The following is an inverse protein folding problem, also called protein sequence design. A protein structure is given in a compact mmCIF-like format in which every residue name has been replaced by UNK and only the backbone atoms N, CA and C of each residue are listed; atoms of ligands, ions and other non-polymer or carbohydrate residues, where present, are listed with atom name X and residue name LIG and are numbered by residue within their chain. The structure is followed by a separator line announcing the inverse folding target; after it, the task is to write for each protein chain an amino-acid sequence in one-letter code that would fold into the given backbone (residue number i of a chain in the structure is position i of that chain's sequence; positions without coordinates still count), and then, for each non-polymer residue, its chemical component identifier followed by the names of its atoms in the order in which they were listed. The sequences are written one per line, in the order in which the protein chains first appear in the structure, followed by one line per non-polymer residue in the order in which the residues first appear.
data_IF_595368727849
#
_entry.id   IF_595368727849
#
_cell.length_a   1.000
_cell.length_b   1.000
_cell.length_c   1.000
_cell.angle_alpha   90.00
_cell.angle_beta   90.00
_cell.angle_gamma   90.00
#
_symmetry.space_group_name_H-M   'P 1'
#
loop_
_entity.id
_entity.type
_entity.pdbx_description
1 polymer ?
#
# COMPACT_ATOMS: atom_id res chain seq x y z
N UNK A 1 -8.88 -22.20 -15.88
CA UNK A 1 -8.06 -21.06 -16.16
C UNK A 1 -7.16 -21.21 -17.55
N UNK A 2 -7.12 -20.94 -18.79
CA UNK A 2 -6.60 -20.94 -20.13
C UNK A 2 -5.44 -19.95 -19.90
N UNK A 3 -4.24 -20.72 -20.62
CA UNK A 3 -2.51 -20.46 -20.28
C UNK A 3 -2.42 -18.58 -19.96
N UNK A 4 -3.06 -17.87 -21.38
CA UNK A 4 -3.15 -16.60 -21.64
C UNK A 4 -3.72 -16.30 -20.38
N UNK A 5 -4.77 -16.30 -19.81
CA UNK A 5 -5.91 -15.68 -19.13
C UNK A 5 -4.83 -15.76 -17.61
N UNK A 6 -4.13 -17.00 -17.13
CA UNK A 6 -3.09 -16.72 -16.12
C UNK A 6 -1.96 -16.13 -16.32
N UNK A 7 -1.53 -15.88 -17.35
CA UNK A 7 -0.43 -15.08 -17.66
C UNK A 7 -0.98 -13.68 -17.57
N UNK A 8 -2.19 -12.98 -18.14
CA UNK A 8 -3.24 -11.39 -17.90
C UNK A 8 -3.29 -11.51 -16.04
N UNK A 9 -3.63 -12.60 -15.73
CA UNK A 9 -4.02 -12.14 -14.09
C UNK A 9 -3.12 -11.80 -13.22
N UNK A 10 -1.33 -12.18 -13.54
CA UNK A 10 -0.36 -11.76 -12.93
C UNK A 10 -0.17 -10.15 -13.43
N UNK A 11 -0.30 -9.31 -14.36
CA UNK A 11 -0.45 -8.61 -14.82
C UNK A 11 -1.47 -6.91 -14.18
N UNK A 12 -2.62 -7.75 -14.21
CA UNK A 12 -3.87 -6.44 -13.62
C UNK A 12 -3.64 -6.48 -12.01
N UNK A 13 -3.48 -5.64 -11.39
CA UNK A 13 -3.86 -5.19 -10.09
C UNK A 13 -4.99 -3.93 -10.26
N UNK A 14 -5.97 -3.86 -9.56
CA UNK A 14 -6.46 -5.21 -8.79
C UNK A 14 -7.35 -5.93 -9.69
N UNK A 15 -7.52 -7.14 -9.48
CA UNK A 15 -7.92 -8.63 -10.50
C UNK A 15 -9.53 -8.32 -10.48
N UNK A 16 -9.44 -8.27 -11.80
CA UNK A 16 -10.48 -8.28 -12.54
C UNK A 16 -11.99 -9.68 -11.81
N UNK A 17 -12.84 -9.36 -10.78
CA UNK A 17 -13.92 -10.30 -11.04
C UNK A 17 -14.10 -11.60 -12.00
N UNK A 18 -14.53 -10.94 -12.82
CA UNK A 18 -14.37 -11.86 -14.24
C UNK A 18 -13.17 -11.85 -15.08
N UNK A 19 -12.75 -12.67 -15.11
CA UNK A 19 -11.56 -12.38 -16.14
C UNK A 19 -11.60 -13.87 -17.33
N UNK A 20 -11.54 -13.60 -18.87
CA UNK A 20 -10.70 -14.82 -19.52
C UNK A 20 -10.31 -13.96 -20.53
N UNK A 21 -9.40 -14.68 -21.35
CA UNK A 21 -8.47 -14.11 -22.52
C UNK A 21 -8.13 -15.36 -23.17
N UNK A 22 -8.78 -15.06 -24.60
CA UNK A 22 -8.44 -16.15 -25.40
C UNK A 22 -7.27 -16.32 -26.70
N UNK A 23 -6.83 -15.04 -26.98
CA UNK A 23 -5.76 -15.14 -28.02
C UNK A 23 -5.29 -13.65 -27.64
N UNK A 24 -4.17 -13.62 -27.83
CA UNK A 24 -3.13 -12.20 -28.10
C UNK A 24 -2.46 -11.43 -28.97
N UNK A 25 -3.33 -10.61 -29.72
CA UNK A 25 -3.27 -9.40 -30.98
C UNK A 25 -1.53 -8.91 -31.20
N UNK A 26 -0.80 -9.20 -31.59
CA UNK A 26 0.20 -8.24 -32.02
C UNK A 26 0.16 -6.76 -33.29
N UNK A 27 0.66 -5.78 -32.46
CA UNK A 27 -0.06 -4.44 -32.99
C UNK A 27 1.06 -3.75 -32.79
N UNK A 28 1.46 -2.90 -33.92
CA UNK A 28 2.71 -1.42 -33.58
C UNK A 28 2.19 -0.50 -33.30
N UNK A 29 3.09 0.11 -32.60
CA UNK A 29 2.53 1.68 -32.20
C UNK A 29 2.26 2.14 -33.38
N UNK A 30 0.95 3.39 -33.41
CA UNK A 30 0.42 3.79 -34.53
C UNK A 30 0.00 3.07 -35.78
N UNK A 31 -0.69 2.04 -35.19
CA UNK A 31 -1.39 0.76 -35.73
C UNK A 31 -2.19 0.35 -35.49
N UNK A 32 -2.78 1.52 -34.58
CA UNK A 32 -4.12 1.57 -33.67
C UNK A 32 -4.98 2.54 -34.03
N UNK A 33 -6.33 2.08 -33.83
CA UNK A 33 -7.52 2.94 -34.49
C UNK A 33 -8.28 2.97 -32.92
N UNK A 34 -8.06 3.91 -32.48
CA UNK A 34 -9.04 4.60 -30.99
C UNK A 34 -10.20 5.36 -31.70
N UNK A 35 -11.97 4.38 -31.28
CA UNK A 35 -13.30 5.06 -31.90
C UNK A 35 -13.66 5.41 -30.52
N UNK A 36 -13.99 6.15 -30.35
CA UNK A 36 -15.13 6.89 -28.97
C UNK A 36 -16.54 6.90 -29.61
N UNK A 37 -17.35 6.40 -29.38
CA UNK A 37 -19.27 6.49 -29.53
C UNK A 37 -19.57 6.26 -28.14
N UNK A 38 -19.59 7.45 -27.62
CA UNK A 38 -19.70 7.35 -25.78
C UNK A 38 -19.84 8.96 -25.54
N UNK A 39 -21.08 9.60 -24.85
CA UNK A 39 -21.24 10.54 -24.41
C UNK A 39 -19.48 11.45 -23.93
N UNK A 40 -19.17 12.45 -24.48
CA UNK A 40 -18.01 13.17 -24.11
C UNK A 40 -18.04 13.97 -22.97
N UNK A 41 -17.25 13.64 -21.46
CA UNK A 41 -17.21 14.54 -20.30
C UNK A 41 -15.47 14.76 -20.00
N UNK A 42 -15.51 15.41 -18.99
CA UNK A 42 -13.94 15.31 -18.93
C UNK A 42 -12.81 14.05 -18.46
N UNK A 43 -13.71 12.96 -17.61
CA UNK A 43 -13.12 12.00 -17.39
C UNK A 43 -12.92 10.79 -18.81
N UNK A 44 -14.10 11.21 -19.56
CA UNK A 44 -13.78 10.20 -21.17
C UNK A 44 -12.89 10.92 -21.68
N UNK A 45 -12.72 12.16 -22.11
CA UNK A 45 -11.67 12.97 -22.53
C UNK A 45 -10.10 12.94 -22.02
N UNK A 46 -10.33 12.11 -20.86
CA UNK A 46 -9.10 11.99 -20.02
C UNK A 46 -8.21 10.25 -20.32
N UNK A 47 -9.68 9.18 -20.24
CA UNK A 47 -9.41 8.08 -20.64
C UNK A 47 -8.86 8.03 -22.29
N UNK A 48 -9.37 8.61 -23.35
CA UNK A 48 -9.11 8.60 -24.80
C UNK A 48 -7.80 9.03 -24.43
N UNK A 49 -7.11 10.29 -24.61
CA UNK A 49 -6.19 10.81 -24.22
C UNK A 49 -4.79 9.61 -23.53
N UNK A 50 -5.49 8.76 -22.75
CA UNK A 50 -4.37 7.98 -21.88
C UNK A 50 -4.17 6.69 -23.15
N UNK A 51 -4.89 6.20 -23.77
CA UNK A 51 -5.12 5.59 -24.83
C UNK A 51 -4.48 5.43 -25.81
N UNK A 52 -4.78 7.25 -26.21
CA UNK A 52 -4.33 7.65 -27.37
C UNK A 52 -2.67 7.84 -27.18
N UNK A 53 -2.06 8.02 -26.06
CA UNK A 53 -0.26 8.60 -25.24
C UNK A 53 0.02 7.21 -25.39
N UNK A 54 -0.57 6.49 -25.07
CA UNK A 54 -0.08 4.71 -24.82
C UNK A 54 0.47 3.80 -25.85
N UNK A 55 -0.69 3.74 -27.20
CA UNK A 55 -1.00 3.16 -28.07
C UNK A 55 -0.56 3.98 -29.69
N UNK A 56 -0.97 5.52 -29.54
CA UNK A 56 -1.08 5.89 -30.67
C UNK A 56 -2.38 6.13 -30.74
N UNK A 57 -2.24 6.74 -32.15
CA UNK A 57 -3.72 6.70 -32.89
C UNK A 57 -3.57 6.73 -34.21
N UNK A 58 -4.14 5.83 -35.41
CA UNK A 58 -3.81 5.73 -36.89
C UNK A 58 -5.54 5.67 -36.83
N UNK A 59 -5.82 6.47 -38.57
CA UNK A 59 -7.46 6.84 -38.83
C UNK A 59 -7.70 5.35 -39.60
N UNK A 60 -6.02 4.77 -40.01
CA UNK A 60 -6.20 3.44 -40.74
C UNK A 60 -5.38 2.08 -39.70
N UNK A 61 -5.54 2.02 -38.95
CA UNK A 61 -4.68 1.55 -37.79
C UNK A 61 -5.60 -0.18 -38.11
N UNK A 62 -4.54 -0.95 -38.27
CA UNK A 62 -4.96 -2.53 -38.59
C UNK A 62 -5.65 -2.90 -37.25
N UNK A 63 -5.72 -2.69 -36.21
CA UNK A 63 -6.72 -2.60 -35.23
C UNK A 63 -7.48 -2.07 -34.29
N UNK A 64 -8.32 -2.24 -33.81
CA UNK A 64 -9.20 -1.38 -33.07
C UNK A 64 -9.75 -1.46 -31.66
N UNK A 65 -9.36 0.04 -30.83
CA UNK A 65 -9.89 0.05 -29.48
C UNK A 65 -10.94 0.70 -29.37
N UNK A 66 -12.14 0.68 -29.38
CA UNK A 66 -13.51 1.22 -29.07
C UNK A 66 -14.46 1.63 -27.62
N UNK A 67 -14.23 2.43 -27.51
CA UNK A 67 -15.23 2.80 -26.06
C UNK A 67 -16.43 3.39 -26.75
N UNK A 68 -17.44 2.44 -26.51
CA UNK A 68 -19.04 1.95 -26.81
C UNK A 68 -20.01 2.47 -25.81
N UNK A 69 -21.22 2.94 -26.20
CA UNK A 69 -22.53 2.60 -25.41
C UNK A 69 -22.43 1.53 -24.73
N UNK A 70 -23.08 0.97 -23.49
CA UNK A 70 -23.56 -0.55 -23.62
C UNK A 70 -24.56 -0.61 -24.34
N UNK A 71 -24.73 -2.07 -25.07
CA UNK A 71 -25.74 -2.56 -25.20
C UNK A 71 -26.99 -2.78 -24.47
N UNK A 72 -27.93 -2.99 -24.85
CA UNK A 72 -29.00 -3.68 -23.70
C UNK A 72 -28.89 -4.80 -22.85
N UNK A 73 -28.23 -5.55 -23.47
CA UNK A 73 -27.84 -7.09 -22.73
C UNK A 73 -26.61 -6.74 -21.85
N UNK A 74 -25.59 -5.42 -21.93
CA UNK A 74 -24.26 -4.97 -21.32
C UNK A 74 -25.70 -4.09 -20.16
N UNK A 75 -26.33 -3.19 -20.28
CA UNK A 75 -27.09 -2.58 -19.61
C UNK A 75 -27.97 -3.18 -18.33
N UNK A 76 -28.35 -4.22 -18.93
CA UNK A 76 -29.07 -5.31 -17.69
C UNK A 76 -28.28 -6.13 -16.65
N UNK A 77 -26.69 -6.59 -17.36
CA UNK A 77 -25.78 -6.53 -16.46
C UNK A 77 -24.87 -6.00 -15.54
N UNK A 78 -24.67 -4.77 -16.30
CA UNK A 78 -23.90 -3.92 -15.00
C UNK A 78 -24.54 -3.04 -13.97
N UNK A 79 -25.87 -3.11 -14.83
CA UNK A 79 -27.11 -1.94 -13.56
C UNK A 79 -26.95 -2.50 -12.73
N UNK A 80 -27.09 -4.30 -12.28
CA UNK A 80 -27.07 -4.97 -11.26
C UNK A 80 -25.89 -5.27 -10.21
N UNK A 81 -24.95 -4.67 -10.68
CA UNK A 81 -23.87 -5.07 -10.06
C UNK A 81 -23.68 -3.77 -8.25
N UNK A 82 -23.08 -4.57 -7.43
CA UNK A 82 -22.58 -3.34 -6.39
C UNK A 82 -21.90 -2.22 -7.23
N UNK A 83 -21.63 -1.05 -6.81
CA UNK A 83 -21.11 0.32 -7.28
C UNK A 83 -21.20 0.07 -8.90
N UNK A 84 -22.50 0.11 -9.36
CA UNK A 84 -22.83 -0.65 -10.92
C UNK A 84 -21.87 1.15 -11.64
N UNK A 85 -21.80 2.59 -11.03
CA UNK A 85 -21.35 3.88 -11.58
C UNK A 85 -19.96 3.34 -11.82
N UNK A 86 -18.99 2.56 -11.52
CA UNK A 86 -17.56 1.98 -11.75
C UNK A 86 -17.67 1.09 -12.26
N UNK A 87 -18.74 0.05 -12.43
CA UNK A 87 -18.63 -0.84 -13.02
C UNK A 87 -18.38 -1.17 -14.64
N UNK A 88 -17.88 -2.22 -15.18
CA UNK A 88 -17.23 -1.93 -16.92
C UNK A 88 -17.46 -3.34 -17.50
N UNK A 89 -17.03 -3.51 -18.49
CA UNK A 89 -16.67 -4.72 -19.65
C UNK A 89 -16.29 -4.39 -19.95
N UNK A 90 -14.95 -5.22 -20.73
CA UNK A 90 -14.06 -5.56 -21.48
C UNK A 90 -14.60 -6.78 -22.94
N UNK A 91 -14.85 -6.60 -23.99
CA UNK A 91 -14.73 -7.90 -24.41
C UNK A 91 -14.13 -7.72 -26.01
N UNK A 92 -13.98 -8.88 -26.88
CA UNK A 92 -13.60 -9.15 -28.23
C UNK A 92 -14.23 -9.53 -28.68
N UNK A 93 -14.39 -9.04 -30.33
CA UNK A 93 -14.60 -9.17 -31.51
C UNK A 93 -13.90 -9.35 -32.50
N UNK A 94 -12.90 -9.24 -32.44
CA UNK A 94 -11.78 -9.28 -33.68
C UNK A 94 -11.00 -7.54 -33.10
N UNK A 95 -11.79 -6.75 -32.33
CA UNK A 95 -11.89 -5.31 -31.67
C UNK A 95 -11.57 -5.69 -29.95
N UNK A 96 -11.20 -4.48 -30.05
CA UNK A 96 -11.66 -4.16 -28.10
C UNK A 96 -12.23 -3.66 -27.86
N UNK A 97 -13.18 -3.89 -27.09
CA UNK A 97 -14.58 -2.97 -26.51
C UNK A 97 -14.64 -2.80 -25.17
N UNK A 98 -14.22 -1.50 -24.68
CA UNK A 98 -14.61 -1.08 -23.45
C UNK A 98 -16.28 -0.70 -23.31
N UNK A 99 -16.99 -0.55 -22.33
CA UNK A 99 -18.22 0.07 -22.00
C UNK A 99 -18.73 -0.07 -20.95
N UNK A 100 -19.24 1.05 -20.41
CA UNK A 100 -20.05 0.77 -18.63
C UNK A 100 -21.03 2.04 -18.87
N UNK A 101 -21.85 1.93 -17.51
CA UNK A 101 -22.88 2.68 -17.51
C UNK A 101 -22.34 4.68 -17.28
N UNK A 102 -21.30 4.60 -16.66
CA UNK A 102 -20.67 6.03 -16.73
C UNK A 102 -19.59 6.24 -16.80
N UNK A 103 -18.74 7.31 -16.81
CA UNK A 103 -17.07 7.73 -17.38
C UNK A 103 -16.41 7.13 -16.74
N UNK A 104 -16.72 6.96 -14.63
CA UNK A 104 -15.92 6.06 -14.11
C UNK A 104 -15.88 4.61 -14.20
N UNK A 105 -16.81 4.11 -14.56
CA UNK A 105 -16.51 2.76 -15.26
C UNK A 105 -15.75 2.79 -16.67
N UNK A 106 -15.26 3.35 -17.65
CA UNK A 106 -15.17 3.07 -18.90
C UNK A 106 -13.25 3.84 -18.42
N UNK A 107 -13.08 4.81 -17.66
CA UNK A 107 -11.37 5.00 -16.76
C UNK A 107 -11.03 3.58 -16.12
N UNK A 108 -11.81 3.11 -15.67
CA UNK A 108 -11.42 1.64 -15.03
C UNK A 108 -11.47 0.84 -16.08
N UNK A 109 -11.94 0.21 -17.11
CA UNK A 109 -11.84 -0.20 -18.21
C UNK A 109 -10.71 0.20 -18.67
N UNK A 110 -10.15 1.14 -19.24
CA UNK A 110 -9.17 1.52 -19.87
C UNK A 110 -7.87 1.00 -19.31
N UNK A 111 -7.95 1.82 -17.85
CA UNK A 111 -7.22 0.83 -17.00
C UNK A 111 -6.23 -0.21 -17.07
N UNK A 112 -7.60 -0.91 -16.43
CA UNK A 112 -7.43 -2.62 -16.97
C UNK A 112 -7.04 -2.82 -18.16
N UNK A 113 -7.15 -2.01 -19.26
CA UNK A 113 -7.05 -2.54 -20.64
C UNK A 113 -4.82 -2.57 -20.91
N UNK A 114 -4.98 -1.26 -20.45
CA UNK A 114 -3.38 -0.43 -20.21
C UNK A 114 -2.74 -1.51 -19.47
N UNK A 115 -2.71 -1.67 -18.58
CA UNK A 115 -2.05 -2.86 -17.31
C UNK A 115 -1.92 -4.46 -18.44
N UNK A 116 -3.55 -5.14 -18.91
CA UNK A 116 -3.21 -6.09 -19.57
C UNK A 116 -2.21 -6.09 -20.33
N UNK A 117 -1.82 -4.87 -21.13
CA UNK A 117 -1.06 -4.94 -22.51
C UNK A 117 0.62 -5.11 -22.17
N UNK A 118 1.48 -5.78 -22.69
CA UNK A 118 3.10 -6.01 -22.66
C UNK A 118 3.48 -4.82 -23.90
N UNK A 119 4.55 -5.03 -23.87
CA UNK A 119 5.49 -4.21 -25.17
C UNK A 119 6.33 -5.62 -25.04
N UNK A 120 6.42 -6.20 -26.12
CA UNK A 120 7.62 -6.96 -26.25
C UNK A 120 8.70 -6.48 -27.77
N UNK A 121 9.61 -6.46 -28.35
CA UNK A 121 10.21 -6.28 -29.61
C UNK A 121 9.64 -4.67 -29.86
N UNK A 122 9.34 -3.80 -29.15
CA UNK A 122 8.55 -2.78 -29.91
C UNK A 122 6.97 -2.61 -30.11
N UNK A 123 6.48 -3.70 -30.41
CA UNK A 123 5.40 -4.11 -30.58
C UNK A 123 4.72 -4.22 -29.31
N UNK A 124 3.35 -4.27 -29.36
CA UNK A 124 2.05 -4.09 -28.50
C UNK A 124 1.68 -5.88 -28.49
N UNK A 125 1.38 -6.60 -27.35
CA UNK A 125 1.00 -7.59 -27.32
C UNK A 125 -0.55 -7.22 -26.25
N UNK A 126 -1.51 -7.37 -27.68
CA UNK A 126 -2.98 -7.11 -26.96
C UNK A 126 -3.84 -7.96 -26.70
N UNK A 127 -4.42 -8.57 -25.24
CA UNK A 127 -4.59 -9.64 -24.93
C UNK A 127 -6.34 -9.43 -25.18
N UNK A 128 -6.51 -10.36 -26.39
CA UNK A 128 -8.31 -9.95 -26.28
C UNK A 128 -9.47 -10.88 -25.08
N UNK A 129 -9.46 -9.39 -24.26
CA UNK A 129 -10.04 -9.99 -22.97
C UNK A 129 -11.82 -10.25 -23.09
N UNK A 130 -11.81 -10.95 -22.01
CA UNK A 130 -13.54 -10.71 -21.80
C UNK A 130 -13.42 -10.78 -20.09
N UNK A 131 -14.32 -9.83 -19.75
CA UNK A 131 -14.16 -9.15 -18.50
C UNK A 131 -15.75 -8.73 -17.51
N UNK A 132 -16.08 -8.68 -17.21
CA UNK A 132 -16.76 -8.14 -15.85
C UNK A 132 -16.71 -7.52 -15.05
N UNK A 133 -16.58 -6.21 -14.69
CA UNK A 133 -15.07 -5.92 -12.87
C UNK A 133 -16.14 -4.79 -12.52
N UNK A 134 -16.17 -4.63 -11.61
CA UNK A 134 -17.07 -3.62 -10.42
C UNK A 134 -16.08 -3.83 -8.92
N UNK A 135 -16.05 -2.41 -8.13
CA UNK A 135 -15.44 -2.61 -6.88
C UNK A 135 -16.54 -2.83 -5.86
N UNK A 136 -15.84 -3.95 -4.40
CA UNK A 136 -16.74 -4.01 -3.41
C UNK A 136 -16.63 -2.74 -2.94
N UNK A 137 -15.90 -2.24 -2.64
CA UNK A 137 -15.66 -0.57 -2.13
C UNK A 137 -16.22 0.56 -2.72
N UNK A 138 -17.66 1.22 -2.08
CA UNK A 138 -17.62 2.38 -3.06
C UNK A 138 -16.75 3.36 -2.91
N UNK A 139 -15.87 3.75 -1.87
CA UNK A 139 -14.96 5.09 -2.26
C UNK A 139 -13.60 3.94 -1.15
N UNK A 140 -12.57 4.15 -1.92
CA UNK A 140 -11.17 3.56 -1.43
C UNK A 140 -10.07 4.67 -2.15
N UNK A 141 -9.12 4.79 -1.05
CA UNK A 141 -7.76 5.30 -1.34
C UNK A 141 -6.92 6.04 -0.47
N UNK A 142 -6.50 7.07 -0.37
CA UNK A 142 -5.38 7.62 0.56
C UNK A 142 -6.00 9.00 0.93
N UNK A 143 -5.25 9.29 2.65
CA UNK A 143 -5.51 10.26 3.19
C UNK A 143 -3.59 10.46 3.47
N UNK A 144 -3.38 11.41 3.03
CA UNK A 144 -2.19 12.13 3.01
C UNK A 144 -1.69 13.45 2.98
N UNK A 145 -0.87 14.19 3.89
CA UNK A 145 -0.38 15.42 3.81
C UNK A 145 -0.23 15.87 2.23
N UNK A 146 -0.04 15.07 1.14
CA UNK A 146 0.90 15.16 0.23
C UNK A 146 0.56 14.51 -1.22
N UNK A 147 -1.05 14.16 -0.92
CA UNK A 147 -2.14 13.67 -1.88
C UNK A 147 -1.93 14.25 -3.57
N UNK A 148 -1.39 15.64 -3.82
CA UNK A 148 -1.70 15.96 -5.17
C UNK A 148 -0.32 15.02 -5.76
N UNK A 149 0.89 14.80 -5.31
CA UNK A 149 1.48 13.88 -6.23
C UNK A 149 1.09 12.38 -6.29
N UNK A 150 0.59 11.60 -5.64
CA UNK A 150 -0.10 10.34 -5.87
C UNK A 150 -0.94 9.88 -6.56
N UNK A 151 -2.32 10.62 -6.78
CA UNK A 151 -3.06 11.23 -7.31
C UNK A 151 -2.97 10.02 -8.60
N UNK A 152 -2.00 9.88 -9.68
CA UNK A 152 -1.49 9.10 -10.91
C UNK A 152 -1.78 7.88 -10.36
N UNK A 153 -1.05 7.62 -9.10
CA UNK A 153 -0.73 6.41 -8.77
C UNK A 153 -1.64 5.88 -8.11
N UNK A 154 -2.49 6.09 -7.28
CA UNK A 154 -3.72 5.69 -6.94
C UNK A 154 -4.84 5.37 -7.88
N UNK A 155 -4.95 6.02 -8.70
CA UNK A 155 -5.53 6.35 -9.95
C UNK A 155 -5.39 5.10 -10.95
N UNK A 156 -4.26 4.87 -11.11
CA UNK A 156 -3.86 3.73 -11.63
C UNK A 156 -3.89 2.36 -11.22
N UNK A 157 -4.81 2.32 -10.13
CA UNK A 157 -5.01 1.16 -8.97
C UNK A 157 -6.53 1.33 -8.81
N UNK A 158 -7.15 2.26 -9.63
CA UNK A 158 -8.63 2.60 -9.45
C UNK A 158 -9.00 2.77 -7.84
N UNK A 159 -8.17 3.29 -7.43
CA UNK A 159 -8.41 4.04 -6.21
C UNK A 159 -8.94 5.79 -6.37
N UNK A 160 -10.20 6.12 -5.67
CA UNK A 160 -11.13 6.93 -6.03
C UNK A 160 -11.41 7.80 -5.12
N UNK A 161 -10.72 8.47 -4.60
CA UNK A 161 -11.10 8.94 -2.83
C UNK A 161 -9.72 9.64 -2.49
N UNK A 162 -9.55 10.59 -2.35
CA UNK A 162 -8.46 11.39 -1.71
C UNK A 162 -8.74 12.15 -0.38
N UNK A 163 -8.12 12.18 0.47
CA UNK A 163 -8.28 13.23 1.81
C UNK A 163 -7.35 13.92 1.84
N UNK A 164 -7.35 15.32 1.77
CA UNK A 164 -6.00 15.74 2.23
C UNK A 164 -6.09 16.72 3.01
N UNK A 165 -4.92 16.75 4.45
CA UNK A 165 -4.83 17.57 5.21
C UNK A 165 -4.24 19.30 5.11
N UNK A 166 -3.23 19.44 4.15
CA UNK A 166 -3.00 20.17 3.89
C UNK A 166 -2.39 20.87 2.62
N UNK A 167 -3.05 21.95 2.12
CA UNK A 167 -2.20 22.71 0.84
C UNK A 167 -1.42 23.96 1.16
N UNK A 168 -0.42 24.10 0.56
CA UNK A 168 0.41 25.42 0.98
C UNK A 168 0.33 25.62 -0.05
N UNK A 169 -0.54 26.38 -1.21
CA UNK A 169 -0.71 27.40 -2.13
C UNK A 169 -2.55 27.32 -2.80
N UNK A 170 -2.79 27.57 -3.09
CA UNK A 170 -3.83 28.25 -4.28
C UNK A 170 -3.59 27.03 -5.63
N UNK A 171 -2.67 27.76 -6.01
CA UNK A 171 -1.92 26.82 -7.67
C UNK A 171 -1.86 25.16 -6.97
N UNK A 172 -0.99 25.05 -5.67
CA UNK A 172 -1.45 23.26 -5.51
C UNK A 172 -2.44 22.87 -5.59
N UNK A 173 -3.39 23.57 -5.02
CA UNK A 173 -4.93 23.19 -4.44
C UNK A 173 -5.68 22.72 -6.16
N UNK A 174 -5.45 24.26 -6.85
CA UNK A 174 -6.25 23.93 -8.21
C UNK A 174 -5.24 23.02 -8.93
N UNK A 175 -4.34 22.58 -9.25
CA UNK A 175 -3.76 21.59 -9.62
C UNK A 175 -4.09 19.74 -9.25
N UNK A 176 -4.36 20.40 -7.80
CA UNK A 176 -4.78 18.98 -7.17
C UNK A 176 -6.17 18.68 -8.22
N UNK A 177 -7.50 19.68 -7.58
CA UNK A 177 -8.56 19.63 -8.42
C UNK A 177 -8.66 18.80 -9.46
N UNK A 178 -7.90 19.24 -10.70
CA UNK A 178 -7.67 19.25 -11.74
C UNK A 178 -7.53 18.13 -12.32
N UNK A 179 -6.57 17.33 -11.12
CA UNK A 179 -5.80 16.15 -11.56
C UNK A 179 -6.92 15.37 -11.01
N UNK A 180 -7.71 15.48 -9.93
CA UNK A 180 -8.85 14.72 -8.97
C UNK A 180 -10.01 14.59 -10.49
N UNK A 181 -10.41 15.47 -11.26
CA UNK A 181 -11.18 15.45 -12.04
C UNK A 181 -11.00 14.72 -13.19
N UNK A 182 -9.47 15.06 -13.68
CA UNK A 182 -8.82 14.23 -14.62
C UNK A 182 -8.94 12.32 -14.43
N UNK A 183 -8.68 12.54 -13.50
CA UNK A 183 -8.58 11.06 -12.74
C UNK A 183 -9.76 10.18 -12.30
N UNK A 184 -10.66 10.87 -12.32
CA UNK A 184 -12.06 10.62 -11.43
C UNK A 184 -12.26 10.25 -9.82
N UNK A 185 -10.91 11.18 -9.20
CA UNK A 185 -10.94 10.87 -7.96
C UNK A 185 -11.67 12.21 -7.08
N UNK A 186 -12.97 11.54 -6.47
CA UNK A 186 -13.39 12.54 -5.34
C UNK A 186 -12.42 12.88 -4.74
N UNK A 187 -12.05 14.53 -4.37
CA UNK A 187 -11.30 15.39 -3.76
C UNK A 187 -12.35 15.67 -2.54
N UNK A 188 -11.96 14.84 -1.19
CA UNK A 188 -12.38 15.76 0.27
C UNK A 188 -11.79 16.13 0.62
N UNK A 189 -12.50 17.68 1.14
CA UNK A 189 -11.58 18.40 2.21
C UNK A 189 -11.56 18.29 3.49
N UNK A 190 -10.51 18.80 4.41
CA UNK A 190 -9.94 18.66 5.48
C UNK A 190 -11.13 18.17 6.49
N UNK A 191 -11.64 16.88 6.85
CA UNK A 191 -12.51 16.23 7.67
C UNK A 191 -11.28 16.35 9.20
N UNK A 192 -11.66 17.92 9.80
CA UNK A 192 -10.50 17.66 11.29
C UNK A 192 -11.54 16.71 11.90
N UNK A 193 -10.64 15.26 12.22
CA UNK A 193 -11.14 13.92 12.88
C UNK A 193 -10.70 14.73 14.58
N UNK A 194 -11.46 14.75 15.68
CA UNK A 194 -11.28 14.14 17.13
C UNK A 194 -11.81 12.96 17.41
N UNK A 195 -11.45 12.20 17.32
CA UNK A 195 -11.47 10.67 17.57
C UNK A 195 -10.73 9.47 17.79
N UNK A 196 -10.58 8.77 19.19
CA UNK A 196 -9.66 7.99 19.89
C UNK A 196 -9.07 6.98 19.12
N UNK A 197 -8.11 6.56 19.64
CA UNK A 197 -7.91 5.31 19.16
C UNK A 197 -8.53 4.09 20.21
N UNK A 198 -9.42 3.45 19.92
CA UNK A 198 -10.05 2.92 20.22
C UNK A 198 -9.92 1.15 20.21
N UNK A 199 -9.91 0.57 21.81
CA UNK A 199 -9.02 -0.46 21.73
C UNK A 199 -8.98 -2.03 20.91
N UNK A 200 -7.96 -2.68 20.80
CA UNK A 200 -8.23 -4.16 20.50
C UNK A 200 -8.75 -4.16 19.09
N UNK A 201 -8.07 -4.20 18.26
CA UNK A 201 -7.92 -5.65 16.88
C UNK A 201 -8.95 -5.27 15.50
N UNK A 202 -9.39 -3.20 15.91
CA UNK A 202 -9.33 -3.02 14.74
C UNK A 202 -8.99 -1.17 14.95
N UNK A 203 -7.95 -0.67 14.15
CA UNK A 203 -7.70 0.68 14.25
C UNK A 203 -8.52 1.42 13.02
N UNK A 204 -9.74 2.00 13.65
CA UNK A 204 -10.78 2.77 12.49
C UNK A 204 -10.73 3.98 13.25
N UNK A 205 -10.01 4.94 12.92
CA UNK A 205 -9.97 6.31 13.07
C UNK A 205 -11.60 6.79 12.43
N UNK A 206 -12.22 6.96 12.62
CA UNK A 206 -13.90 7.01 12.20
C UNK A 206 -14.89 7.96 13.24
N UNK A 207 -15.23 9.02 12.60
CA UNK A 207 -16.31 9.68 13.35
C UNK A 207 -18.26 9.32 12.82
N UNK A 208 -17.89 8.75 11.56
CA UNK A 208 -19.19 8.13 11.17
C UNK A 208 -18.86 6.22 10.85
N UNK A 209 -20.07 5.50 11.14
CA UNK A 209 -19.94 4.18 11.00
C UNK A 209 -20.07 3.45 9.88
N UNK A 210 -19.55 4.68 8.32
CA UNK A 210 -19.69 4.15 7.28
C UNK A 210 -18.40 4.54 6.62
N UNK A 211 -17.16 5.08 7.32
CA UNK A 211 -16.04 5.70 6.89
C UNK A 211 -14.93 4.71 7.61
N UNK A 212 -13.88 4.07 7.05
CA UNK A 212 -12.62 3.81 7.98
C UNK A 212 -11.38 4.84 7.21
N UNK A 213 -10.67 4.96 8.24
CA UNK A 213 -9.45 5.19 7.78
C UNK A 213 -8.74 4.30 8.47
N UNK A 214 -7.90 3.37 7.76
CA UNK A 214 -6.61 2.44 7.96
C UNK A 214 -5.17 3.29 8.34
N UNK A 215 -4.81 2.97 9.48
CA UNK A 215 -3.34 3.83 10.09
C UNK A 215 -2.37 3.00 9.56
N UNK A 216 -2.42 1.59 9.61
CA UNK A 216 -1.47 0.25 10.23
C UNK A 216 -0.24 0.00 8.65
N UNK A 217 -0.63 1.08 7.66
CA UNK A 217 0.42 1.54 6.17
C UNK A 217 1.60 1.58 6.98
N UNK A 218 2.04 1.99 8.16
CA UNK A 218 3.37 2.38 8.91
C UNK A 218 3.13 1.25 10.20
N UNK A 219 4.17 1.91 11.11
CA UNK A 219 4.26 1.71 12.49
C UNK A 219 3.11 2.27 13.74
N UNK A 220 2.45 3.31 12.58
CA UNK A 220 1.58 4.85 13.49
C UNK A 220 1.83 6.31 12.59
N UNK A 221 0.66 7.00 13.37
CA UNK A 221 0.89 8.16 12.40
C UNK A 221 2.11 9.04 12.73
N UNK A 222 2.58 9.06 13.87
CA UNK A 222 3.82 10.30 15.03
C UNK A 222 5.19 9.49 14.09
N UNK A 223 5.00 7.93 13.55
CA UNK A 223 6.14 7.16 13.31
C UNK A 223 6.18 6.91 12.37
N UNK A 224 7.71 7.29 11.13
CA UNK A 224 7.79 6.54 9.88
C UNK A 224 9.12 5.38 10.26
N UNK A 225 8.31 4.41 10.19
CA UNK A 225 8.91 3.07 10.11
C UNK A 225 8.89 2.05 9.02
N UNK A 226 9.81 1.31 8.32
CA UNK A 226 9.17 0.84 7.11
C UNK A 226 8.78 -0.78 7.59
N UNK A 227 7.68 -0.96 6.89
CA UNK A 227 6.34 -2.27 7.22
C UNK A 227 5.94 -2.68 5.73
N UNK A 228 6.01 -4.06 5.52
CA UNK A 228 5.54 -4.54 4.70
C UNK A 228 4.41 -5.84 5.41
N UNK A 229 3.28 -5.69 4.57
CA UNK A 229 1.65 -5.96 5.77
C UNK A 229 0.72 -6.21 5.12
N UNK A 230 0.89 -7.08 4.15
CA UNK A 230 0.14 -7.92 3.22
C UNK A 230 -1.03 -8.62 3.62
N UNK A 231 -0.17 -9.52 4.50
CA UNK A 231 -1.30 -10.52 5.46
C UNK A 231 -2.49 -9.82 5.67
N UNK A 232 -1.85 -9.01 6.74
CA UNK A 232 -2.74 -8.10 7.56
C UNK A 232 -3.91 -7.11 6.84
N UNK A 233 -3.58 -6.42 5.56
CA UNK A 233 -3.95 -5.54 4.88
C UNK A 233 -5.46 -6.80 4.16
N UNK A 234 -4.94 -7.91 3.60
CA UNK A 234 -5.78 -8.82 3.51
C UNK A 234 -6.88 -9.20 4.44
N UNK A 235 -6.52 -9.14 5.80
CA UNK A 235 -7.15 -9.68 6.69
C UNK A 235 -8.73 -8.71 6.75
N UNK A 236 -7.80 -7.90 6.80
CA UNK A 236 -8.62 -6.13 7.05
C UNK A 236 -9.75 -5.71 5.92
N UNK A 237 -8.85 -5.99 4.77
CA UNK A 237 -10.06 -5.59 3.23
C UNK A 237 -11.36 -6.43 3.52
N UNK A 238 -10.89 -7.61 3.83
CA UNK A 238 -12.10 -8.75 4.03
C UNK A 238 -13.03 -8.51 5.29
N UNK A 239 -12.83 -7.90 6.36
CA UNK A 239 -13.59 -7.21 7.32
C UNK A 239 -14.11 -6.02 6.81
N UNK A 240 -13.87 -5.10 6.00
CA UNK A 240 -14.39 -3.97 5.77
C UNK A 240 -15.75 -4.30 4.51
N UNK A 241 -15.17 -5.44 3.83
CA UNK A 241 -16.66 -5.81 2.92
C UNK A 241 -17.53 -6.16 4.00
N UNK A 242 -17.05 -7.03 4.45
CA UNK A 242 -18.25 -7.83 5.57
C UNK A 242 -19.40 -6.62 6.03
N UNK A 243 -18.43 -5.69 6.79
CA UNK A 243 -19.08 -5.00 7.41
C UNK A 243 -19.54 -3.59 6.47
N UNK A 244 -19.78 -3.80 5.39
CA UNK A 244 -20.01 -2.81 4.38
C UNK A 244 -19.92 -1.68 4.32
N UNK A 245 -18.76 -1.26 4.30
CA UNK A 245 -18.16 -0.16 4.97
C UNK A 245 -17.90 0.30 3.30
N UNK A 246 -18.75 1.78 3.56
CA UNK A 246 -19.12 2.93 2.23
C UNK A 246 -17.54 3.04 1.75
N UNK A 247 -16.68 3.88 2.61
CA UNK A 247 -15.20 4.56 2.50
C UNK A 247 -14.15 4.23 2.99
N UNK A 248 -13.10 3.76 2.82
CA UNK A 248 -12.01 3.21 3.09
C UNK A 248 -10.96 3.98 2.29
N UNK A 249 -9.86 4.82 3.24
CA UNK A 249 -9.24 5.26 2.85
C UNK A 249 -7.84 4.84 3.91
N UNK A 250 -6.03 4.44 3.28
CA UNK A 250 -5.07 4.27 4.26
C UNK A 250 -4.78 5.63 4.41
N UNK A 251 -4.33 5.35 5.60
CA UNK A 251 -3.66 6.76 5.86
C UNK A 251 -2.13 6.94 6.11
N UNK A 252 -1.43 7.83 5.07
CA UNK A 252 0.29 7.76 4.89
C UNK A 252 1.08 9.07 5.30
N UNK A 253 1.32 8.94 6.52
CA UNK A 253 1.45 10.34 7.16
C UNK A 253 3.12 10.71 6.23
N UNK A 254 3.38 10.11 4.72
CA UNK A 254 4.45 10.61 4.26
C UNK A 254 3.98 9.69 3.01
N UNK A 255 4.23 11.10 1.73
CA UNK A 255 3.90 10.31 0.26
C UNK A 255 3.65 8.61 0.36
N UNK A 256 2.62 8.67 -0.57
CA UNK A 256 2.67 6.71 -1.04
C UNK A 256 3.95 5.79 -1.52
N UNK A 257 4.84 6.70 -1.93
CA UNK A 257 6.15 6.47 -2.35
C UNK A 257 6.70 4.96 -1.86
N UNK A 258 6.15 5.34 -0.38
CA UNK A 258 6.99 4.37 0.29
C UNK A 258 6.21 3.67 1.11
N UNK A 259 4.99 3.69 0.58
CA UNK A 259 4.14 2.31 0.68
C UNK A 259 3.65 1.76 -0.07
N UNK A 260 4.23 2.05 -1.25
CA UNK A 260 3.57 1.27 -3.36
C UNK A 260 3.07 -0.30 -2.76
N UNK A 261 4.35 -0.90 -2.06
CA UNK A 261 3.61 -2.32 -2.29
C UNK A 261 2.03 -2.48 -1.45
N UNK A 262 1.92 -1.58 -0.24
CA UNK A 262 1.02 -1.69 0.83
C UNK A 262 -0.36 -1.12 -0.17
N UNK A 263 -0.15 -0.08 -0.52
CA UNK A 263 -1.21 0.76 -1.31
C UNK A 263 -1.88 -0.36 -2.14
N UNK A 264 -1.13 -0.85 -3.01
CA UNK A 264 -0.93 -1.79 -3.88
C UNK A 264 -2.18 -2.99 -3.53
N UNK A 265 -1.73 -3.70 -2.20
CA UNK A 265 -2.52 -4.95 -1.63
C UNK A 265 -3.69 -4.56 -1.05
N UNK A 266 -3.96 -2.85 -0.57
CA UNK A 266 -5.00 -2.08 -0.73
C UNK A 266 -5.80 -2.24 -1.72
N UNK A 267 -5.69 -1.74 -2.68
CA UNK A 267 -6.13 -1.63 -3.95
C UNK A 267 -6.88 -2.66 -4.66
N UNK A 268 -6.42 -3.78 -4.39
CA UNK A 268 -6.68 -5.55 -4.80
C UNK A 268 -7.66 -5.76 -4.15
N UNK A 269 -7.85 -5.63 -2.57
CA UNK A 269 -8.64 -6.54 -2.07
C UNK A 269 -9.93 -5.12 -1.37
N UNK A 270 -9.88 -3.73 -1.55
CA UNK A 270 -10.58 -3.10 -2.09
C UNK A 270 -11.63 -3.00 -2.91
N UNK A 271 -11.18 -3.89 -4.26
CA UNK A 271 -11.74 -3.48 -5.45
C UNK A 271 -12.42 -4.64 -5.51
N UNK A 272 -11.69 -6.38 -4.92
CA UNK A 272 -11.87 -7.68 -5.03
C UNK A 272 -11.75 -8.13 -3.68
N UNK A 273 -12.64 -8.20 -2.72
CA UNK A 273 -12.04 -9.38 -1.49
C UNK A 273 -11.59 -10.21 -1.23
N UNK A 274 -12.69 -11.00 -2.07
CA UNK A 274 -12.72 -12.42 -2.39
C UNK A 274 -11.64 -12.51 -3.94
N UNK A 275 -10.46 -12.51 -4.35
CA UNK A 275 -9.86 -12.27 -5.09
C UNK A 275 -8.84 -13.11 -4.84
N UNK A 276 -7.77 -12.88 -4.95
CA UNK A 276 -6.32 -13.45 -4.94
C UNK A 276 -5.66 -13.56 -3.12
N UNK A 277 -5.10 -15.03 -2.94
CA UNK A 277 -4.93 -15.18 -1.53
C UNK A 277 -3.04 -13.91 -1.55
N UNK A 278 -2.44 -13.75 -0.78
CA UNK A 278 -1.61 -13.16 -0.23
C UNK A 278 -0.33 -13.33 -1.06
N UNK A 279 0.01 -14.63 -1.37
CA UNK A 279 1.41 -14.97 -2.12
C UNK A 279 0.90 -15.03 -3.93
N UNK A 280 -0.57 -15.16 -3.97
CA UNK A 280 -0.74 -14.68 -5.85
C UNK A 280 -0.58 -13.39 -5.81
N UNK A 281 -1.08 -12.00 -4.98
CA UNK A 281 -0.93 -11.46 -4.82
C UNK A 281 1.13 -10.48 -5.50
N UNK A 282 1.63 -11.04 -3.88
CA UNK A 282 2.91 -11.08 -4.06
C UNK A 282 3.61 -10.96 -5.34
N UNK A 283 3.26 -12.38 -5.62
CA UNK A 283 3.71 -12.62 -7.34
C UNK A 283 3.72 -11.57 -8.25
N UNK A 284 2.12 -11.31 -8.01
CA UNK A 284 1.45 -10.76 -9.45
C UNK A 284 2.18 -9.04 -9.10
N UNK A 285 2.21 -8.73 -7.88
CA UNK A 285 3.40 -7.41 -7.52
C UNK A 285 4.76 -7.27 -8.40
N UNK A 286 5.52 -8.53 -8.22
CA UNK A 286 6.69 -9.04 -8.56
C UNK A 286 7.07 -8.48 -9.70
N UNK A 287 5.43 -9.54 -10.82
CA UNK A 287 5.94 -9.67 -12.14
C UNK A 287 5.71 -8.19 -12.78
N UNK A 288 4.62 -7.63 -11.95
CA UNK A 288 4.36 -5.67 -12.46
C UNK A 288 5.91 -5.13 -12.22
N UNK A 289 6.80 -5.39 -11.33
CA UNK A 289 7.55 -4.66 -10.94
C UNK A 289 8.65 -5.28 -11.54
N UNK A 290 8.66 -6.10 -12.08
CA UNK A 290 9.88 -6.58 -12.61
C UNK A 290 10.98 -7.29 -12.07
N UNK A 291 10.33 -8.05 -11.03
CA UNK A 291 11.58 -9.13 -9.99
C UNK A 291 11.08 -10.61 -9.87
N UNK A 292 12.05 -10.74 -9.86
CA UNK A 292 11.46 -12.41 -9.34
C UNK A 292 10.63 -12.81 -8.54
N UNK A 293 9.80 -13.18 -8.88
CA UNK A 293 8.45 -13.83 -7.94
C UNK A 293 8.87 -14.41 -7.12
N UNK A 294 9.58 -15.55 -7.23
CA UNK A 294 10.15 -16.87 -6.15
C UNK A 294 10.51 -15.95 -5.04
N UNK A 295 11.74 -14.93 -5.32
CA UNK A 295 12.82 -14.54 -4.18
C UNK A 295 12.38 -13.57 -3.49
N UNK A 296 11.15 -12.81 -4.51
CA UNK A 296 10.36 -11.78 -3.58
C UNK A 296 9.30 -12.32 -2.30
N UNK A 297 8.82 -13.30 -2.75
CA UNK A 297 7.60 -14.16 -1.65
C UNK A 297 8.27 -14.75 -0.75
N UNK A 298 9.85 -15.20 -1.43
CA UNK A 298 10.67 -15.76 -0.03
C UNK A 298 10.63 -15.03 0.68
N UNK A 299 10.86 -13.37 0.66
CA UNK A 299 11.01 -12.19 1.36
C UNK A 299 10.40 -12.22 2.40
N UNK A 300 9.02 -11.29 1.53
CA UNK A 300 7.81 -11.11 2.29
C UNK A 300 7.55 -11.78 3.53
N UNK A 301 7.56 -13.38 2.96
CA UNK A 301 7.30 -14.51 3.72
C UNK A 301 8.19 -14.50 4.94
N UNK A 302 9.26 -13.89 5.36
CA UNK A 302 10.47 -13.91 6.26
C UNK A 302 9.80 -12.60 7.00
N UNK A 303 9.72 -11.72 6.11
CA UNK A 303 9.85 -10.29 6.46
C UNK A 303 8.74 -9.92 7.37
N UNK A 304 7.32 -10.30 6.97
CA UNK A 304 5.56 -10.14 7.18
C UNK A 304 5.82 -10.25 8.81
N UNK A 305 5.78 -11.51 9.06
CA UNK A 305 5.73 -11.99 11.14
C UNK A 305 6.30 -11.00 11.54
N UNK A 306 7.53 -11.00 11.51
CA UNK A 306 8.53 -10.08 12.61
C UNK A 306 8.33 -8.66 12.30
N UNK A 307 7.87 -8.64 11.01
CA UNK A 307 7.45 -6.77 11.33
C UNK A 307 5.92 -6.44 11.82
N UNK A 308 5.17 -7.45 11.92
CA UNK A 308 3.37 -7.22 12.36
C UNK A 308 4.03 -7.52 14.35
N UNK A 309 4.61 -8.58 14.44
CA UNK A 309 5.21 -8.70 15.32
C UNK A 309 5.72 -7.47 16.47
N UNK A 310 6.60 -7.04 15.93
CA UNK A 310 7.22 -5.80 16.05
C UNK A 310 6.09 -4.37 16.49
N UNK A 311 4.68 -4.00 15.19
CA UNK A 311 4.02 -3.38 15.25
C UNK A 311 2.77 -3.97 16.42
N UNK A 312 2.52 -4.37 16.55
CA UNK A 312 1.67 -5.42 17.71
C UNK A 312 2.23 -4.73 18.90
N UNK A 313 3.33 -5.40 19.22
CA UNK A 313 3.98 -4.91 20.44
C UNK A 313 3.70 -3.12 20.96
N UNK A 314 4.26 -2.89 19.76
CA UNK A 314 3.87 -0.73 19.68
C UNK A 314 5.52 -0.58 20.45
N UNK A 315 6.54 -1.68 19.83
CA UNK A 315 7.98 -0.83 20.39
C UNK A 315 8.25 0.59 20.14
N UNK A 316 8.63 0.68 18.73
CA UNK A 316 8.55 1.85 18.04
C UNK A 316 7.34 2.67 18.19
N UNK A 317 6.56 2.86 17.97
CA UNK A 317 5.50 3.96 18.49
C UNK A 317 5.62 4.52 20.18
N UNK A 318 5.90 3.62 21.05
CA UNK A 318 6.21 3.85 22.06
C UNK A 318 7.02 4.90 22.56
N UNK A 319 8.12 4.23 21.88
CA UNK A 319 9.33 5.54 21.59
C UNK A 319 9.52 6.67 20.97
N UNK A 320 8.64 6.74 20.01
CA UNK A 320 8.12 8.05 19.39
C UNK A 320 7.27 9.19 20.33
N UNK A 321 6.53 8.35 21.01
CA UNK A 321 5.12 9.05 22.10
C UNK A 321 5.86 9.36 23.48
N UNK A 322 5.46 10.74 23.69
CA UNK A 322 5.62 11.37 24.91
C UNK A 322 4.45 11.20 25.90
N UNK A 323 4.15 10.57 27.26
CA UNK A 323 3.62 10.81 28.00
C UNK A 323 3.69 12.04 28.76
N UNK A 324 2.48 12.40 29.45
CA UNK A 324 2.74 13.39 30.41
C UNK A 324 2.19 12.62 31.30
N UNK A 325 3.26 12.57 32.75
CA UNK A 325 3.03 11.76 33.63
C UNK A 325 3.12 12.56 35.07
N UNK A 326 2.25 12.56 35.74
CA UNK A 326 2.06 13.85 37.18
C UNK A 326 3.03 13.20 37.89
N UNK A 327 4.66 13.62 38.49
CA UNK A 327 5.13 13.27 39.35
C UNK A 327 4.68 14.52 40.54
N UNK A 328 4.33 14.12 42.11
CA UNK A 328 4.10 14.76 42.97
C UNK A 328 3.54 16.48 42.63
N UNK A 329 1.89 16.09 42.09
CA UNK A 329 1.36 17.04 41.31
C UNK A 329 1.97 17.84 40.27
N UNK A 330 2.89 17.35 39.82
CA UNK A 330 3.60 18.70 38.15
C UNK A 330 3.18 17.98 37.30
N UNK A 331 3.26 18.10 35.96
CA UNK A 331 3.03 17.53 34.87
C UNK A 331 4.59 17.39 34.37
N UNK A 332 5.18 16.11 33.87
CA UNK A 332 6.30 16.35 33.44
C UNK A 332 6.16 15.54 32.46
N UNK A 333 6.74 15.57 30.76
CA UNK A 333 6.91 14.96 29.81
C UNK A 333 7.83 13.61 30.07
N UNK A 334 7.46 12.57 30.29
CA UNK A 334 8.05 11.05 30.07
C UNK A 334 8.39 10.60 28.87
N UNK A 335 9.59 10.60 28.58
CA UNK A 335 9.69 9.37 27.02
C UNK A 335 9.33 8.44 27.93
N UNK A 336 8.57 7.38 27.08
CA UNK A 336 8.15 6.61 27.54
C UNK A 336 8.74 5.87 28.38
N UNK A 337 7.98 5.39 30.52
CA UNK A 337 8.90 4.55 30.83
C UNK A 337 9.32 3.24 30.14
N UNK A 338 10.20 3.00 30.63
CA UNK A 338 11.21 2.44 29.23
C UNK A 338 10.51 0.90 30.21
N UNK A 339 9.72 0.77 30.80
CA UNK A 339 9.72 -0.71 31.93
C UNK A 339 8.17 -1.03 31.11
N UNK A 340 7.48 -0.44 30.38
CA UNK A 340 6.13 -0.69 29.96
C UNK A 340 6.24 -1.49 28.85
N UNK A 341 7.46 -2.00 28.27
CA UNK A 341 7.32 -2.98 27.25
C UNK A 341 7.61 -4.51 27.79
N UNK A 342 7.71 -4.43 29.08
CA UNK A 342 7.36 -6.11 29.83
C UNK A 342 6.46 -6.54 29.48
N UNK A 343 5.24 -5.30 29.98
CA UNK A 343 3.21 -5.90 29.99
C UNK A 343 3.00 -6.32 28.74
N UNK A 344 3.48 -5.78 27.89
CA UNK A 344 3.13 -6.34 25.79
C UNK A 344 4.57 -7.52 25.54
N UNK A 345 5.34 -7.91 26.13
CA UNK A 345 6.57 -8.35 25.67
C UNK A 345 5.97 -9.40 24.84
N UNK A 346 7.74 -9.54 23.62
CA UNK A 346 7.35 -10.41 22.97
C UNK A 346 8.08 -11.66 22.80
N UNK A 347 6.68 -12.84 23.02
CA UNK A 347 7.19 -13.96 23.13
C UNK A 347 7.65 -14.30 21.98
N UNK A 348 8.77 -15.04 22.72
CA UNK A 348 9.88 -16.09 21.56
C UNK A 348 10.42 -15.18 20.45
N UNK A 349 10.89 -13.57 21.16
CA UNK A 349 12.03 -12.95 20.41
C UNK A 349 12.62 -13.67 19.63
N UNK A 350 13.31 -14.35 19.92
CA UNK A 350 14.97 -15.25 19.43
C UNK A 350 13.94 -15.80 17.96
N UNK A 351 12.97 -16.40 17.92
CA UNK A 351 12.20 -16.61 16.74
C UNK A 351 11.90 -15.76 15.66
N UNK A 352 11.67 -14.84 16.06
CA UNK A 352 11.29 -13.49 15.30
C UNK A 352 12.84 -12.64 14.79
N UNK A 353 13.40 -12.58 15.52
CA UNK A 353 14.99 -12.16 15.76
C UNK A 353 15.69 -13.20 13.89
N UNK A 354 15.96 -14.63 14.38
CA UNK A 354 16.21 -15.59 13.20
C UNK A 354 14.85 -15.25 12.03
N UNK A 355 14.07 -15.19 12.01
CA UNK A 355 13.27 -14.84 10.69
C UNK A 355 13.72 -13.68 10.00
N UNK A 356 14.27 -12.30 10.72
CA UNK A 356 14.16 -11.19 10.11
C UNK A 356 15.69 -11.34 9.85
N UNK A 357 16.46 -12.51 9.87
CA UNK A 357 17.98 -12.45 9.81
C UNK A 357 18.08 -13.32 8.47
N UNK A 358 16.80 -14.13 8.35
CA UNK A 358 16.70 -14.87 7.04
C UNK A 358 16.39 -13.86 6.30
N UNK A 359 15.10 -12.98 6.59
CA UNK A 359 14.53 -11.76 5.41
C UNK A 359 15.42 -11.01 4.84
N UNK A 360 16.71 -10.54 5.67
CA UNK A 360 17.65 -9.69 5.26
C UNK A 360 18.70 -10.93 4.22
N UNK A 361 18.40 -12.12 4.61
CA UNK A 361 19.74 -12.68 3.38
C UNK A 361 18.57 -13.27 2.25
N UNK A 362 17.38 -13.00 1.82
CA UNK A 362 16.54 -13.28 1.54
C UNK A 362 16.74 -12.10 0.07
N UNK A 363 16.23 -10.88 1.12
CA UNK A 363 16.15 -9.63 0.21
C UNK A 363 17.33 -8.94 -0.80
N UNK A 364 18.53 -9.48 0.18
CA UNK A 364 20.12 -9.56 -0.93
C UNK A 364 19.73 -10.27 -1.69
N UNK A 365 19.14 -11.27 -2.21
CA UNK A 365 19.02 -12.10 -3.40
C UNK A 365 17.88 -11.62 -4.40
N UNK A 366 17.39 -10.98 -3.82
CA UNK A 366 15.84 -10.37 -4.94
C UNK A 366 17.00 -9.38 -5.58
N UNK A 367 17.32 -8.11 -5.03
CA UNK A 367 18.36 -7.08 -6.15
C UNK A 367 17.35 -5.85 -5.16
N UNK A 368 16.07 -6.40 -4.51
CA UNK A 368 15.16 -5.02 -4.01
C UNK A 368 16.15 -4.41 -2.95
N UNK A 369 16.28 -3.40 -2.93
CA UNK A 369 16.81 -2.34 -2.36
C UNK A 369 16.46 -2.10 -1.24
N UNK A 370 15.02 -1.41 -1.61
CA UNK A 370 14.15 -1.11 -0.24
C UNK A 370 13.65 -2.43 0.63
N UNK A 371 13.75 -3.64 0.34
CA UNK A 371 13.25 -4.92 0.98
C UNK A 371 14.69 -5.42 1.96
N UNK A 372 15.58 -4.80 1.51
CA UNK A 372 16.83 -5.40 1.97
C UNK A 372 17.07 -3.88 3.29
N UNK A 373 16.46 -2.95 3.17
CA UNK A 373 17.27 -2.02 4.24
C UNK A 373 15.94 -2.16 5.36
N UNK A 374 14.92 -1.89 4.70
CA UNK A 374 12.96 -2.60 5.63
C UNK A 374 13.67 -3.92 6.85
N UNK A 375 14.32 -4.64 6.29
CA UNK A 375 14.63 -6.17 7.01
C UNK A 375 15.82 -5.77 8.02
N UNK A 376 16.59 -5.07 7.83
CA UNK A 376 17.81 -4.56 8.88
C UNK A 376 17.10 -4.01 9.49
N UNK A 377 16.05 -2.83 9.23
CA UNK A 377 15.46 -1.59 10.68
C UNK A 377 14.55 -3.09 10.96
N UNK A 378 13.90 -3.73 10.80
CA UNK A 378 13.11 -4.92 11.31
C UNK A 378 14.06 -5.30 12.59
N UNK A 379 15.14 -6.33 11.97
CA UNK A 379 16.07 -6.92 12.71
C UNK A 379 16.61 -6.08 14.19
N UNK A 380 16.98 -4.68 13.32
CA UNK A 380 17.56 -3.90 14.57
C UNK A 380 16.87 -3.54 15.46
N UNK A 381 15.49 -3.34 15.03
CA UNK A 381 14.23 -3.21 16.40
C UNK A 381 14.23 -4.44 17.08
N UNK A 382 14.35 -5.25 17.02
CA UNK A 382 13.68 -6.09 17.39
C UNK A 382 14.99 -7.02 18.48
N UNK A 383 16.20 -6.79 18.01
CA UNK A 383 17.30 -6.74 18.94
C UNK A 383 17.14 -6.09 20.23
N UNK A 384 16.93 -4.70 19.73
CA UNK A 384 16.72 -4.01 20.60
C UNK A 384 15.18 -4.12 21.77
N UNK A 385 14.38 -4.46 21.11
CA UNK A 385 13.01 -5.04 22.24
C UNK A 385 13.23 -5.89 23.41
N UNK A 386 14.45 -6.90 22.18
CA UNK A 386 15.06 -8.06 22.66
C UNK A 386 15.96 -7.92 24.38
N UNK A 387 16.80 -6.93 23.64
CA UNK A 387 17.78 -6.20 24.94
C UNK A 387 17.02 -5.90 26.03
N UNK A 388 16.29 -4.73 25.57
CA UNK A 388 15.23 -4.36 26.83
C UNK A 388 14.45 -5.33 27.30
N UNK A 389 13.73 -6.05 26.98
CA UNK A 389 12.93 -6.70 27.78
C UNK A 389 13.52 -7.76 28.67
N UNK A 390 14.50 -8.36 28.23
CA UNK A 390 15.61 -8.65 29.17
C UNK A 390 16.49 -7.97 30.44
N UNK A 391 16.65 -6.86 29.83
CA UNK A 391 17.16 -5.64 30.71
C UNK A 391 16.02 -5.53 32.18
N UNK A 392 15.08 -5.06 31.35
CA UNK A 392 14.05 -4.67 32.47
C UNK A 392 13.51 -5.52 33.74
N UNK A 393 13.71 -7.24 32.84
CA UNK A 393 13.19 -8.00 33.61
C UNK A 393 13.81 -8.49 34.35
N UNK A 394 15.17 -8.23 34.52
CA UNK A 394 16.34 -8.65 35.35
C UNK A 394 16.67 -7.59 36.08
N UNK A 395 15.95 -6.15 35.71
CA UNK A 395 16.32 -4.90 36.24
C UNK A 395 15.33 -5.06 37.80
N UNK A 396 13.82 -5.48 37.47
CA UNK A 396 12.57 -6.11 38.37
C UNK A 396 12.82 -6.84 39.62
N UNK A 397 13.80 -7.85 39.22
CA UNK A 397 13.96 -8.73 40.49
C UNK A 397 14.02 -8.07 41.53
N UNK A 398 13.79 -8.28 42.55
CA UNK A 398 14.29 -8.30 43.93
C UNK A 398 15.47 -8.61 44.63
N UNK A 399 16.34 -9.79 43.77
CA UNK A 399 18.04 -9.94 44.21
C UNK A 399 18.50 -10.63 43.05
N UNK A 400 19.42 -10.45 42.48
CA UNK A 400 19.85 -11.22 41.55
C UNK A 400 21.79 -11.90 42.09
N UNK A 401 22.05 -12.89 41.36
CA UNK A 401 23.01 -13.44 41.34
C UNK A 401 23.96 -12.60 40.78
N UNK A 402 25.25 -12.89 40.61
CA UNK A 402 26.46 -12.56 40.31
C UNK A 402 26.62 -12.57 38.50
N UNK A 403 25.38 -13.78 38.18
CA UNK A 403 25.22 -13.98 36.38
C UNK A 403 24.53 -13.31 36.19
N UNK A 404 23.25 -13.14 36.42
CA UNK A 404 21.82 -12.37 36.09
C UNK A 404 22.37 -11.09 36.26
N UNK A 405 23.40 -10.47 37.01
CA UNK A 405 24.01 -9.12 37.25
C UNK A 405 24.84 -8.85 36.09
N UNK A 406 25.87 -9.64 35.49
CA UNK A 406 26.33 -9.64 34.55
C UNK A 406 25.65 -9.66 33.20
N UNK A 407 24.54 -10.34 33.25
CA UNK A 407 23.61 -10.16 32.32
C UNK A 407 22.69 -9.15 31.84
N UNK A 408 22.67 -8.58 33.26
CA UNK A 408 22.16 -7.22 33.00
C UNK A 408 23.08 -6.00 32.03
N UNK A 409 24.35 -6.49 32.76
CA UNK A 409 24.94 -5.35 32.15
C UNK A 409 25.65 -5.72 30.31
N UNK A 410 24.99 -6.90 30.04
CA UNK A 410 25.32 -7.36 28.33
C UNK A 410 24.32 -6.76 27.58
N UNK A 411 22.64 -7.15 28.77
CA UNK A 411 21.92 -6.32 28.01
C UNK A 411 21.67 -4.97 27.86
N UNK A 412 22.07 -4.01 29.02
CA UNK A 412 22.40 -2.89 28.28
C UNK A 412 23.25 -2.27 27.43
N UNK A 413 24.56 -2.90 27.25
CA UNK A 413 25.50 -3.22 26.18
C UNK A 413 25.42 -3.08 24.86
N UNK A 414 23.97 -4.53 24.88
CA UNK A 414 23.45 -4.90 23.84
C UNK A 414 22.36 -4.16 22.98
N UNK A 415 21.69 -3.13 24.18
CA UNK A 415 20.51 -1.81 23.71
C UNK A 415 21.16 -1.14 23.20
N UNK A 416 22.43 -0.13 23.94
CA UNK A 416 23.20 0.28 23.29
C UNK A 416 24.33 0.16 21.43
N UNK A 417 24.27 -0.65 21.60
CA UNK A 417 24.96 -1.16 19.74
C UNK A 417 23.84 -1.82 18.78
N UNK A 418 22.36 -1.98 19.86
CA UNK A 418 21.33 -2.31 18.80
C UNK A 418 20.70 -1.52 18.26
N UNK A 419 20.65 -0.42 19.37
CA UNK A 419 20.29 0.98 18.96
C UNK A 419 21.17 2.23 17.51
N UNK A 420 22.30 2.00 17.76
CA UNK A 420 23.21 2.11 17.00
C UNK A 420 23.18 1.63 15.42
N UNK A 421 22.75 0.12 15.55
CA UNK A 421 22.34 -0.56 14.51
C UNK A 421 21.02 -0.10 13.61
N UNK A 422 20.12 0.56 14.41
CA UNK A 422 19.15 0.12 14.12
C UNK A 422 18.72 2.02 13.31
N UNK A 423 19.71 3.08 13.86
CA UNK A 423 20.29 4.23 13.32
C UNK A 423 20.30 4.11 12.69
N UNK A 424 21.82 3.37 11.58
CA UNK A 424 21.95 3.04 10.83
C UNK A 424 21.02 2.68 9.81
N UNK A 425 20.18 1.50 9.80
CA UNK A 425 19.66 0.76 9.50
C UNK A 425 18.58 2.08 8.47
N UNK A 426 18.37 3.05 9.74
CA UNK A 426 17.14 3.77 8.86
C UNK A 426 18.08 4.82 8.26
N UNK A 427 18.92 5.40 8.76
CA UNK A 427 19.60 6.36 7.82
C UNK A 427 19.59 5.61 5.81
N UNK A 428 19.89 4.24 5.99
CA UNK A 428 20.21 3.44 4.94
C UNK A 428 18.99 3.78 4.15
N UNK A 429 17.68 3.13 4.76
CA UNK A 429 16.37 2.87 4.38
C UNK A 429 16.43 4.66 3.57
N UNK A 430 16.49 4.96 4.30
CA UNK A 430 15.99 6.81 4.07
C UNK A 430 16.42 6.98 2.85
N UNK A 431 17.80 7.07 2.59
CA UNK A 431 18.70 6.92 1.19
C UNK A 431 17.99 6.28 0.29
N UNK A 432 17.58 5.05 0.63
CA UNK A 432 16.71 4.66 -0.29
C UNK A 432 15.43 5.28 -0.87
N UNK A 433 14.65 5.29 0.16
CA UNK A 433 13.54 6.41 -0.31
C UNK A 433 13.69 7.89 -0.71
N UNK A 434 14.73 8.36 -0.09
CA UNK A 434 15.00 10.01 -0.44
C UNK A 434 15.40 9.89 -2.07
N UNK A 435 16.23 8.47 -2.77
CA UNK A 435 16.54 8.51 -3.93
C UNK A 435 15.35 8.73 -5.35
N UNK A 436 14.33 8.84 -4.93
CA UNK A 436 12.94 8.85 -5.44
C UNK A 436 11.94 10.04 -5.12
N UNK A 437 12.56 10.92 -4.16
CA UNK A 437 12.20 12.07 -3.44
C UNK A 437 12.73 12.85 -2.79
N UNK A 438 13.24 14.32 -3.17
CA UNK A 438 14.06 15.48 -2.46
C UNK A 438 13.74 16.19 -1.46
N UNK A 439 12.31 15.86 -0.92
CA UNK A 439 11.63 17.13 -0.18
C UNK A 439 10.97 16.15 0.71
N UNK A 440 11.38 15.24 1.78
CA UNK A 440 10.74 14.54 3.03
C UNK A 440 11.88 14.14 3.54
N UNK A 441 12.46 14.99 4.89
CA UNK A 441 13.67 14.85 5.11
C UNK A 441 13.75 15.13 6.57
N UNK A 442 12.23 14.83 7.58
CA UNK A 442 12.14 15.30 9.22
C UNK A 442 12.10 13.92 9.34
N UNK A 443 10.98 13.56 9.43
CA UNK A 443 10.07 12.17 9.84
C UNK A 443 11.10 10.75 10.31
N UNK A 444 11.27 10.22 9.32
CA UNK A 444 12.82 9.09 9.01
C UNK A 444 13.83 9.39 10.46
N UNK A 445 14.16 11.14 10.30
CA UNK A 445 15.66 10.98 10.81
C UNK A 445 15.02 11.49 12.07
N UNK A 446 13.95 12.16 12.46
CA UNK A 446 13.30 11.83 13.66
C UNK A 446 13.03 10.72 15.04
N UNK A 447 12.50 9.64 14.00
CA UNK A 447 12.37 8.49 14.08
C UNK A 447 13.97 7.59 14.52
N UNK A 448 14.96 7.96 13.60
CA UNK A 448 16.26 7.43 14.33
C UNK A 448 16.88 7.76 15.16
N UNK A 449 16.80 9.05 15.27
CA UNK A 449 16.92 10.01 16.40
C UNK A 449 16.79 9.18 17.60
N UNK A 450 15.23 8.93 17.83
CA UNK A 450 14.80 8.84 19.17
C UNK A 450 15.26 7.35 19.52
N UNK A 451 15.22 6.77 18.15
CA UNK A 451 15.78 5.18 18.28
C UNK A 451 16.85 5.07 19.18
N UNK A 452 18.24 6.53 18.57
CA UNK A 452 19.26 6.09 19.22
C UNK A 452 19.34 6.65 21.07
N UNK A 453 18.62 7.34 21.17
CA UNK A 453 18.27 8.19 22.52
C UNK A 453 17.90 6.82 23.50
N UNK A 454 17.72 5.42 23.46
CA UNK A 454 17.33 4.59 24.13
C UNK A 454 18.29 4.10 24.81
N UNK A 455 19.52 4.50 24.74
CA UNK A 455 20.66 4.02 25.45
C UNK A 455 21.44 5.11 26.10
N UNK A 456 20.93 6.47 25.88
CA UNK A 456 21.46 7.79 26.55
C UNK A 456 20.32 7.87 27.66
#
# INVERSE_FOLDING_TARGET
MGRYTQKISLRLIPLPKELSCNDIKKVAFNDIRIDVIYPEDALLRSAKRKLVSFFGNSLYGSFRIRIVDPMPETLNVLSHFPNSDQAYRIWSDGSINISALTSKGIMNGVRTLLQAVSKEDGMFNIPLLFIYDYPDIPLRGQRSETAVRDIAYMASLKLNSADYMSINSIDEEKRLKENCINEGIVLNSNISYSGCITDENLCVLSENADTVIFDWMTYGGKCIFPRTAVDFIKENCEKFVENKTRKVVCYTPVSDIYQKFNITAMAEWLWNAKSRDAESFMRAYATVNQMDSDKFVKWCTYNMTPARTLAENGFIERLMSNRTVTVKGKEYLDYCGFDDFIENAIIDIDKYIRMADRAVRAAKQTGYEEGETESRCITAALRCAGAQQKFFTLYRMKKRNPEEEQQMVLMYEMMHNNSRSLYYALSDWKNVVDKENLHFHTGITCTAVACMRMAD
#
